data_IF_503920800491
#
_entry.id   IF_503920800491
#
_cell.length_a   1.000
_cell.length_b   1.000
_cell.length_c   1.000
_cell.angle_alpha   90.00
_cell.angle_beta   90.00
_cell.angle_gamma   90.00
#
_symmetry.space_group_name_H-M   'P 1'
#
loop_
_entity.id
_entity.type
_entity.pdbx_description
1 polymer ?
#
# COMPACT_ATOMS: atom_id res chain seq x y z
N UNK A 1 -24.04 -0.10 0.19
CA UNK A 1 -23.39 -0.60 1.58
C UNK A 1 -22.06 -1.18 1.19
N UNK A 2 -22.07 -2.43 0.26
CA UNK A 2 -20.67 -3.23 -0.22
C UNK A 2 -19.63 -1.97 -0.51
N UNK A 3 -19.96 -0.98 -1.48
CA UNK A 3 -18.87 -0.09 -1.16
C UNK A 3 -18.51 0.86 -0.32
N UNK A 4 -19.08 0.81 0.47
CA UNK A 4 -18.40 2.04 1.97
C UNK A 4 -17.44 0.98 2.82
N UNK A 5 -18.09 -0.08 3.11
CA UNK A 5 -17.22 -1.31 3.46
C UNK A 5 -15.91 -1.35 2.78
N UNK A 6 -15.90 -1.58 1.44
CA UNK A 6 -14.57 -1.56 0.72
C UNK A 6 -13.66 -0.46 0.83
N UNK A 7 -14.16 0.46 0.86
CA UNK A 7 -13.90 1.86 0.94
C UNK A 7 -13.05 2.04 2.29
N UNK A 8 -13.52 1.36 3.86
CA UNK A 8 -12.94 1.64 4.76
C UNK A 8 -12.12 0.04 4.83
N UNK A 9 -11.97 -1.01 4.32
CA UNK A 9 -10.97 -1.86 3.87
C UNK A 9 -9.62 -1.25 3.23
N UNK A 10 -10.12 -0.49 2.08
CA UNK A 10 -8.78 0.15 1.18
C UNK A 10 -7.68 0.76 2.25
N UNK A 11 -8.92 1.71 2.86
CA UNK A 11 -7.83 2.85 4.12
C UNK A 11 -7.03 1.93 4.66
N UNK A 12 -7.79 1.16 5.42
CA UNK A 12 -6.98 0.19 6.43
C UNK A 12 -5.76 0.56 5.83
N UNK A 13 -5.99 -0.93 4.33
CA UNK A 13 -5.10 -1.39 3.60
C UNK A 13 -3.54 -0.39 3.77
N UNK A 14 -4.22 0.47 3.08
CA UNK A 14 -3.35 2.12 2.63
C UNK A 14 -2.74 2.09 3.91
N UNK A 15 -3.07 2.05 5.26
CA UNK A 15 -2.57 2.58 5.92
C UNK A 15 -1.33 1.89 6.75
N UNK A 16 -1.69 0.31 6.59
CA UNK A 16 -0.57 -0.64 6.82
C UNK A 16 0.25 -0.59 6.21
N UNK A 17 0.31 -0.27 4.72
CA UNK A 17 1.11 -0.35 4.23
C UNK A 17 2.02 0.73 3.97
N UNK A 18 1.71 2.02 4.44
CA UNK A 18 2.36 3.06 4.27
C UNK A 18 3.17 3.14 5.81
N UNK A 19 2.43 2.68 6.46
CA UNK A 19 3.41 2.31 8.20
C UNK A 19 4.21 1.11 7.87
N UNK A 20 4.17 0.35 7.15
CA UNK A 20 5.15 -0.42 7.41
C UNK A 20 6.51 0.03 6.12
N UNK A 21 6.56 0.65 4.89
CA UNK A 21 7.32 1.31 4.37
C UNK A 21 7.99 2.38 5.09
N UNK A 22 7.29 3.57 6.08
CA UNK A 22 7.44 4.33 7.05
C UNK A 22 8.98 3.77 8.18
N UNK A 23 8.22 2.83 8.81
CA UNK A 23 9.08 2.08 9.90
C UNK A 23 10.45 1.58 9.32
N UNK A 24 10.33 1.15 8.03
CA UNK A 24 11.71 0.37 7.67
C UNK A 24 12.26 1.58 6.70
N UNK A 25 11.79 2.90 6.64
CA UNK A 25 12.82 3.54 5.30
C UNK A 25 13.09 5.03 6.36
N UNK A 26 12.03 5.30 7.69
CA UNK A 26 11.94 7.05 7.61
C UNK A 26 12.18 7.59 6.88
N UNK A 27 11.53 7.53 5.41
CA UNK A 27 11.22 8.52 4.25
C UNK A 27 9.72 8.77 3.84
N UNK A 28 9.45 10.07 4.19
CA UNK A 28 7.80 10.09 3.83
C UNK A 28 7.61 10.28 2.04
N UNK A 29 8.69 10.43 1.60
CA UNK A 29 8.85 10.31 0.22
C UNK A 29 8.77 9.20 -0.39
N UNK A 30 9.48 8.19 -0.29
CA UNK A 30 9.15 6.37 -0.24
C UNK A 30 7.82 6.27 -0.41
N UNK A 31 7.35 6.12 0.88
CA UNK A 31 5.80 6.21 1.18
C UNK A 31 5.14 6.34 0.52
N UNK A 32 5.08 7.83 -0.23
CA UNK A 32 3.99 9.20 -0.80
C UNK A 32 4.16 8.25 -2.42
N UNK A 33 5.63 8.10 -2.82
CA UNK A 33 5.68 7.45 -4.31
C UNK A 33 5.10 5.72 -3.94
N UNK A 34 5.52 4.95 -3.16
CA UNK A 34 4.78 3.79 -3.60
C UNK A 34 2.92 4.05 -3.27
N UNK A 35 2.69 4.87 -2.51
CA UNK A 35 1.27 4.94 -1.96
C UNK A 35 0.48 4.99 -3.06
N UNK A 36 0.87 5.92 -4.31
CA UNK A 36 -0.11 6.32 -5.79
C UNK A 36 -0.15 5.21 -6.52
N UNK A 37 0.49 4.36 -6.22
CA UNK A 37 0.34 3.45 -7.40
C UNK A 37 -0.57 2.05 -7.11
N UNK A 38 -1.17 2.47 -5.38
CA UNK A 38 -2.82 1.50 -5.08
C UNK A 38 -3.69 2.84 -5.59
N UNK A 39 -4.67 2.16 -6.19
CA UNK A 39 -6.03 2.67 -6.20
C UNK A 39 -7.25 1.96 -5.79
N UNK A 40 -8.15 2.50 -5.40
CA UNK A 40 -9.58 1.97 -4.46
C UNK A 40 -10.02 1.12 -5.84
N UNK A 41 -10.61 1.23 -7.13
CA UNK A 41 -11.12 0.86 -7.80
C UNK A 41 -10.11 -0.15 -8.17
N UNK A 42 -8.96 -0.82 -8.54
CA UNK A 42 -8.28 -2.17 -8.83
C UNK A 42 -8.43 -2.01 -10.60
N UNK A 43 -8.13 -0.96 -11.12
CA UNK A 43 -8.40 -0.83 -12.59
C UNK A 43 -6.29 -0.73 -12.77
N UNK A 44 -5.83 -1.60 -12.16
CA UNK A 44 -4.10 -1.27 -12.49
C UNK A 44 -3.63 -2.57 -12.13
N UNK A 45 -2.52 -2.83 -12.86
CA UNK A 45 -1.66 -4.38 -12.28
C UNK A 45 -1.99 -4.78 -10.95
N UNK A 46 -1.87 -4.11 -9.51
CA UNK A 46 -2.24 -3.98 -8.11
C UNK A 46 -3.63 -4.09 -7.82
N UNK A 47 -4.21 -5.64 -7.41
CA UNK A 47 -4.92 -5.70 -6.65
C UNK A 47 -5.16 -5.58 -5.31
N UNK A 48 -4.99 -4.28 -4.48
CA UNK A 48 -5.32 -4.49 -2.91
C UNK A 48 -5.93 -4.93 -2.14
N UNK A 49 -7.06 -5.76 -2.98
CA UNK A 49 -8.16 -6.51 -2.14
C UNK A 49 -7.41 -7.92 -2.07
N UNK A 50 -6.39 -8.33 -2.96
CA UNK A 50 -5.81 -9.90 -3.08
C UNK A 50 -4.74 -9.86 -2.98
N UNK A 51 -3.94 -8.70 -2.15
CA UNK A 51 -2.49 -8.35 -1.48
C UNK A 51 -2.43 -8.17 -0.60
N UNK A 52 -1.29 -8.80 0.45
CA UNK A 52 -1.13 -8.39 1.71
C UNK A 52 -0.50 -7.13 2.04
N UNK A 53 -0.71 -5.73 2.89
CA UNK A 53 0.00 -4.63 2.48
C UNK A 53 1.23 -4.73 3.17
N UNK A 54 1.78 -5.60 3.87
CA UNK A 54 2.62 -5.86 4.30
C UNK A 54 3.74 -6.29 3.33
N UNK A 55 3.30 -7.18 2.89
CA UNK A 55 4.28 -8.37 2.17
C UNK A 55 4.23 -6.95 0.35
N UNK A 56 3.49 -6.61 0.25
CA UNK A 56 3.75 -5.85 -0.66
C UNK A 56 4.49 -4.09 -0.07
N UNK A 57 4.65 -4.03 0.56
CA UNK A 57 5.74 -3.07 1.16
C UNK A 57 7.23 -3.33 1.22
N UNK A 58 7.29 -4.64 1.76
CA UNK A 58 9.19 -5.39 1.84
C UNK A 58 9.27 -5.92 0.09
N UNK A 59 7.67 -5.79 -0.60
CA UNK A 59 8.69 -5.97 -2.01
C UNK A 59 8.83 -4.85 -2.89
N UNK A 60 8.14 -3.62 -2.21
CA UNK A 60 8.39 -1.92 -2.60
C UNK A 60 9.90 -1.71 -2.39
N UNK A 61 10.04 -2.38 -1.05
CA UNK A 61 11.39 -1.86 -0.21
C UNK A 61 12.80 -2.30 -1.28
N UNK A 62 12.14 -3.86 -1.48
CA UNK A 62 13.48 -4.60 -2.44
C UNK A 62 14.25 -3.67 -3.27
N UNK A 63 13.57 -3.21 -4.05
CA UNK A 63 13.86 -2.30 -5.54
C UNK A 63 14.62 -0.83 -4.54
N UNK A 64 14.41 0.12 -2.96
CA UNK A 64 15.44 0.59 -2.82
C UNK A 64 16.61 0.17 -2.39
N UNK A 65 17.04 -0.82 -2.30
CA UNK A 65 17.97 -2.30 -2.37
C UNK A 65 18.49 -1.84 -0.26
N UNK A 66 19.01 -2.36 0.31
CA UNK A 66 19.70 -2.39 1.86
C UNK A 66 20.35 -0.72 2.20
#
# INVERSE_FOLDING_TARGET
MRLFMDYLKFIIWRIRFALRLWLRTHCMDIVKAESVQWDFRGEQLYNWRECDPVWEADEALSYYGD
#
